data_IF_003186037718
#
_entry.id   IF_003186037718
#
_cell.length_a   1.000
_cell.length_b   1.000
_cell.length_c   1.000
_cell.angle_alpha   90.00
_cell.angle_beta   90.00
_cell.angle_gamma   90.00
#
_symmetry.space_group_name_H-M   'P 1'
#
loop_
_entity.id
_entity.type
_entity.pdbx_description
1 polymer ?
#
# COMPACT_ATOMS: atom_id res chain seq x y z
N UNK A 1 10.10 6.70 -12.94
CA UNK A 1 9.18 6.21 -12.00
C UNK A 1 9.78 4.95 -11.09
N UNK A 2 9.57 3.91 -9.86
CA UNK A 2 10.65 3.38 -8.99
C UNK A 2 10.10 2.18 -10.64
N UNK A 3 10.83 0.81 -10.47
CA UNK A 3 10.72 -0.62 -11.40
C UNK A 3 9.81 -1.17 -10.93
N UNK A 4 9.01 -1.51 -9.83
CA UNK A 4 8.34 -2.10 -8.64
C UNK A 4 6.93 -1.69 -9.26
N UNK A 5 6.53 -0.09 -9.43
CA UNK A 5 5.62 0.60 -9.82
C UNK A 5 4.96 0.30 -11.03
N UNK A 6 6.22 0.07 -12.24
CA UNK A 6 6.06 -0.77 -13.51
C UNK A 6 5.26 -1.99 -13.39
N UNK A 7 6.28 -2.58 -12.70
CA UNK A 7 5.99 -4.09 -12.78
C UNK A 7 4.46 -4.36 -11.93
N UNK A 8 4.18 -3.47 -11.46
CA UNK A 8 3.11 -3.15 -10.92
C UNK A 8 1.40 -3.10 -11.92
N UNK A 9 1.54 -1.96 -12.45
CA UNK A 9 0.97 -1.70 -13.65
C UNK A 9 1.07 -2.55 -15.18
N UNK A 10 2.09 -3.31 -14.78
CA UNK A 10 2.44 -4.61 -16.08
C UNK A 10 1.34 -5.46 -15.42
N UNK A 11 1.51 -6.14 -14.20
CA UNK A 11 0.36 -6.94 -14.05
C UNK A 11 -1.23 -6.83 -13.98
N UNK A 12 -1.61 -5.57 -13.76
CA UNK A 12 -2.73 -5.10 -13.74
C UNK A 12 -3.07 -4.74 -15.42
N UNK A 13 -2.67 -4.66 -16.18
CA UNK A 13 -2.52 -4.52 -17.75
C UNK A 13 -2.86 -6.12 -18.12
N UNK A 14 -2.03 -6.65 -17.93
CA UNK A 14 -2.42 -8.77 -18.16
C UNK A 14 -3.49 -8.82 -17.73
N UNK A 15 -4.30 -8.25 -16.34
CA UNK A 15 -5.40 -9.00 -15.94
C UNK A 15 -6.37 -8.13 -16.55
N UNK A 16 -6.52 -7.21 -17.82
CA UNK A 16 -7.32 -6.10 -18.31
C UNK A 16 -7.49 -4.98 -17.57
N UNK A 17 -6.91 -4.56 -16.30
CA UNK A 17 -6.81 -3.88 -15.70
C UNK A 17 -6.42 -2.15 -16.42
N UNK A 18 -6.80 -1.26 -17.29
CA UNK A 18 -6.05 0.20 -17.24
C UNK A 18 -6.14 1.02 -16.59
N UNK A 19 -4.87 1.52 -16.36
CA UNK A 19 -5.01 3.22 -15.97
C UNK A 19 -6.10 4.01 -16.31
N UNK A 20 -6.36 5.04 -15.76
CA UNK A 20 -7.78 6.12 -16.56
C UNK A 20 -9.04 5.36 -16.86
N UNK A 21 -8.91 3.79 -17.11
CA UNK A 21 -10.54 3.73 -17.69
C UNK A 21 -10.85 2.55 -16.60
N UNK A 22 -10.23 1.64 -15.98
CA UNK A 22 -10.46 1.00 -14.70
C UNK A 22 -10.06 0.93 -13.53
N UNK A 23 -9.09 1.89 -13.32
CA UNK A 23 -8.75 2.32 -11.92
C UNK A 23 -7.70 3.37 -12.02
N UNK A 24 -7.38 4.23 -11.12
CA UNK A 24 -6.59 5.29 -11.01
C UNK A 24 -5.33 5.20 -9.96
N UNK A 25 -4.21 5.82 -10.41
CA UNK A 25 -3.36 4.98 -9.34
C UNK A 25 -2.38 6.43 -9.03
N UNK A 26 -2.41 6.37 -7.29
CA UNK A 26 -1.74 7.41 -6.54
C UNK A 26 -0.81 6.82 -6.56
N UNK A 27 1.23 7.45 -6.42
CA UNK A 27 2.00 7.00 -6.04
C UNK A 27 2.40 8.32 -4.95
N UNK A 28 3.08 7.73 -3.73
CA UNK A 28 3.78 8.42 -3.20
C UNK A 28 5.09 7.57 -2.83
N UNK A 29 6.52 8.64 -2.50
CA UNK A 29 7.39 8.35 -2.10
C UNK A 29 7.88 8.87 -1.36
N UNK A 30 8.53 8.03 -0.29
CA UNK A 30 8.94 8.41 1.02
C UNK A 30 10.44 9.06 0.61
N UNK A 31 11.35 8.60 -0.29
CA UNK A 31 12.71 8.82 -0.74
C UNK A 31 13.31 8.83 0.26
N UNK A 32 13.16 7.59 0.94
CA UNK A 32 13.54 6.92 2.49
C UNK A 32 14.11 7.65 3.84
N UNK A 33 12.89 8.69 3.61
CA UNK A 33 12.42 9.49 4.36
C UNK A 33 11.91 8.97 5.43
N UNK A 34 11.88 8.55 6.37
CA UNK A 34 10.63 7.94 7.74
C UNK A 34 9.85 8.94 8.53
N UNK A 35 10.48 10.38 8.29
CA UNK A 35 9.35 11.47 9.19
C UNK A 35 8.50 11.96 7.86
N UNK A 36 8.36 11.49 6.63
CA UNK A 36 7.66 11.71 5.31
C UNK A 36 6.76 10.95 5.45
N UNK A 37 6.63 9.37 5.67
CA UNK A 37 5.74 8.13 5.95
C UNK A 37 4.83 8.61 6.57
N UNK A 38 3.90 9.36 7.67
CA UNK A 38 3.13 9.95 8.34
C UNK A 38 2.01 10.59 7.36
N UNK A 39 2.76 11.65 6.59
CA UNK A 39 2.44 12.75 6.13
C UNK A 39 1.95 12.18 4.69
N UNK A 40 2.56 11.42 3.98
CA UNK A 40 2.35 10.39 2.84
C UNK A 40 1.06 9.60 2.73
N UNK A 41 1.10 8.97 4.23
CA UNK A 41 0.13 8.67 4.67
C UNK A 41 -1.62 8.89 4.66
N UNK A 42 -1.99 9.79 5.24
CA UNK A 42 -2.57 11.08 5.49
C UNK A 42 -3.45 11.28 4.01
N UNK A 43 -1.96 11.69 3.03
CA UNK A 43 -2.22 12.14 2.20
C UNK A 43 -3.40 11.40 1.15
N UNK A 44 -2.86 10.03 1.08
CA UNK A 44 -3.67 8.81 0.40
C UNK A 44 -4.69 8.51 1.13
N UNK A 45 -5.11 8.48 2.41
CA UNK A 45 -6.37 8.23 3.05
C UNK A 45 -7.60 9.43 2.45
N UNK A 46 -6.58 10.99 2.54
CA UNK A 46 -7.40 11.87 2.46
C UNK A 46 -8.16 11.93 0.58
N UNK A 47 -7.31 11.01 -0.15
CA UNK A 47 -7.80 10.61 -1.73
C UNK A 47 -8.79 9.80 -1.46
N UNK A 48 -9.08 9.41 -0.28
CA UNK A 48 -10.03 7.95 -0.09
C UNK A 48 -9.98 6.57 -1.36
N UNK A 49 -8.71 6.46 -1.41
CA UNK A 49 -7.79 5.28 -2.29
C UNK A 49 -9.24 4.24 -1.50
N UNK A 50 -9.53 2.98 -2.58
CA UNK A 50 -10.21 1.83 -3.11
C UNK A 50 -9.18 0.34 -2.09
N UNK A 51 -7.97 0.60 -2.41
CA UNK A 51 -7.32 0.05 -2.05
C UNK A 51 -5.40 0.51 -1.75
N UNK A 52 -4.88 0.53 -0.56
CA UNK A 52 -3.84 1.04 -0.81
C UNK A 52 -2.84 -0.29 -0.62
N UNK A 53 -1.33 -0.40 -1.88
CA UNK A 53 -0.13 -1.21 -1.51
C UNK A 53 0.90 -0.82 -1.04
N UNK A 54 1.47 -0.98 -0.16
CA UNK A 54 2.67 -1.01 0.79
C UNK A 54 3.78 -1.63 0.57
N UNK A 55 5.10 -1.31 0.17
CA UNK A 55 6.25 -2.40 0.17
C UNK A 55 7.14 -1.89 1.08
N UNK A 56 6.88 -1.77 2.43
CA UNK A 56 7.77 -2.32 3.45
C UNK A 56 7.01 -1.95 5.02
N UNK A 57 7.45 -2.45 5.64
CA UNK A 57 6.82 -2.37 7.12
C UNK A 57 6.67 -1.25 7.70
N UNK A 58 7.56 -0.14 7.56
CA UNK A 58 6.90 1.28 8.32
C UNK A 58 6.04 1.75 7.29
N UNK A 59 5.99 1.71 5.90
CA UNK A 59 5.04 2.42 5.15
C UNK A 59 3.23 1.57 5.74
N UNK A 60 3.59 0.29 5.98
CA UNK A 60 2.50 -0.48 6.29
C UNK A 60 2.11 0.18 7.76
N UNK A 61 2.87 0.37 8.69
CA UNK A 61 2.38 0.96 10.02
C UNK A 61 2.20 2.49 9.94
N UNK A 62 2.20 2.93 8.65
CA UNK A 62 2.02 4.32 8.57
C UNK A 62 0.56 4.49 8.48
N UNK A 63 0.38 3.59 6.95
CA UNK A 63 -1.03 3.72 6.40
C UNK A 63 -2.23 3.46 7.30
N UNK A 64 -1.40 2.14 8.51
CA UNK A 64 -2.13 1.15 9.48
C UNK A 64 -2.61 2.21 10.91
N UNK A 65 -1.99 3.66 10.84
CA UNK A 65 -2.42 4.60 11.87
C UNK A 65 -2.96 5.24 11.61
N UNK A 66 -3.31 5.44 9.85
CA UNK A 66 -4.33 6.83 9.51
C UNK A 66 -5.68 5.71 9.06
N UNK A 67 -5.74 4.76 8.63
CA UNK A 67 -7.05 3.98 8.16
C UNK A 67 -7.09 2.72 8.79
N UNK A 68 -8.23 2.03 8.90
CA UNK A 68 -8.82 0.90 9.42
C UNK A 68 -9.56 0.11 8.87
N UNK A 69 -10.13 1.00 7.94
CA UNK A 69 -11.18 0.80 6.79
C UNK A 69 -10.63 0.17 5.28
N UNK A 70 -9.86 1.26 5.09
CA UNK A 70 -9.52 1.16 3.72
C UNK A 70 -8.75 0.16 3.46
N UNK A 71 -8.75 -1.19 2.81
CA UNK A 71 -8.06 -2.24 2.09
C UNK A 71 -6.20 -2.08 2.35
N UNK A 72 -5.56 -2.53 3.12
CA UNK A 72 -4.00 -2.35 2.60
C UNK A 72 -3.43 -3.85 2.27
N UNK A 73 -2.69 -3.69 1.09
CA UNK A 73 -2.24 -4.43 0.48
C UNK A 73 -0.79 -4.70 0.87
N UNK A 74 -0.03 -5.76 1.32
CA UNK A 74 1.39 -5.95 1.87
C UNK A 74 2.28 -6.46 0.82
N UNK A 75 2.78 -5.76 -0.30
CA UNK A 75 3.17 -6.56 -1.06
C UNK A 75 4.76 -6.77 -0.58
N UNK A 76 5.62 -5.96 0.66
CA UNK A 76 6.97 -6.57 1.13
C UNK A 76 6.33 -6.57 2.71
N UNK A 77 6.54 -7.60 3.83
CA UNK A 77 6.32 -7.28 4.99
C UNK A 77 7.20 -8.49 5.41
N UNK A 78 8.49 -7.91 6.22
CA UNK A 78 9.56 -9.02 6.95
C UNK A 78 8.75 -10.42 7.93
N UNK A 79 7.88 -9.57 8.56
CA UNK A 79 7.12 -10.50 9.87
C UNK A 79 5.83 -9.92 10.15
N UNK A 80 4.99 -10.04 9.43
CA UNK A 80 3.44 -9.25 9.38
C UNK A 80 2.76 -9.48 10.63
N UNK A 81 2.62 -10.71 11.12
CA UNK A 81 2.43 -10.93 12.83
C UNK A 81 3.84 -10.96 13.98
N UNK A 82 4.70 -11.11 13.64
CA UNK A 82 5.62 -10.30 14.23
C UNK A 82 5.49 -8.63 14.58
N UNK A 83 5.42 -7.80 13.80
CA UNK A 83 4.62 -6.35 13.60
C UNK A 83 3.41 -6.66 14.47
N UNK A 84 2.43 -7.37 14.02
CA UNK A 84 1.19 -7.03 14.50
C UNK A 84 0.69 -6.91 13.51
N UNK A 85 0.44 -6.33 12.55
CA UNK A 85 0.16 -6.02 11.27
C UNK A 85 -1.64 -7.05 11.11
N UNK A 86 -1.37 -8.28 11.30
CA UNK A 86 -1.96 -9.10 11.20
C UNK A 86 -1.93 -10.41 12.26
N UNK A 87 -3.33 -10.87 12.32
CA UNK A 87 -3.46 -12.03 13.74
C UNK A 87 -2.33 -13.58 13.08
N UNK A 88 -2.77 -13.65 11.64
CA UNK A 88 -1.84 -14.47 11.22
C UNK A 88 -2.08 -14.85 9.65
N UNK A 89 -1.02 -15.55 9.10
CA UNK A 89 -0.31 -15.42 7.69
C UNK A 89 -2.18 -16.12 6.81
N UNK A 90 -2.61 -17.04 7.56
CA UNK A 90 -3.49 -17.81 7.06
C UNK A 90 -5.10 -17.51 7.18
N UNK A 91 -5.15 -16.49 8.03
CA UNK A 91 -6.42 -16.02 8.87
C UNK A 91 -5.89 -14.39 8.98
N UNK A 92 -5.61 -13.18 8.39
CA UNK A 92 -5.17 -11.87 9.07
C UNK A 92 -6.01 -10.80 9.92
N UNK A 93 -7.35 -11.73 9.90
CA UNK A 93 -8.54 -10.51 11.07
C UNK A 93 -8.52 -9.50 10.26
N UNK A 94 -8.77 -9.35 9.45
CA UNK A 94 -9.02 -7.89 8.14
C UNK A 94 -10.41 -8.50 7.15
#
# INVERSE_FOLDING_TARGET
>A
MAPSVEAFKQGLRELGWVEGKSFVLEVRYGEGKVERLSELARELVALKMHVIVTPADLSIAAIKRETQTIPIVMALSSDPVGAGFVASLARPGG
#
